data_IF_495446189747
#
_entry.id   IF_495446189747
#
_cell.length_a   1.000
_cell.length_b   1.000
_cell.length_c   1.000
_cell.angle_alpha   90.00
_cell.angle_beta   90.00
_cell.angle_gamma   90.00
#
_symmetry.space_group_name_H-M   'P 1'
#
loop_
_entity.id
_entity.type
_entity.pdbx_description
1 polymer ?
#
# COMPACT_ATOMS: atom_id res chain seq x y z
N UNK A 1 -9.73 -13.93 24.91
CA UNK A 1 -9.55 -12.52 24.32
C UNK A 1 -8.28 -12.95 24.08
N UNK A 2 -7.61 -12.67 22.65
CA UNK A 2 -8.61 -11.42 21.59
C UNK A 2 -8.31 -12.31 20.20
N UNK A 3 -8.42 -13.12 19.56
CA UNK A 3 -7.99 -14.13 18.28
C UNK A 3 -9.65 -13.00 17.10
N UNK A 4 -9.39 -11.70 16.72
CA UNK A 4 -10.64 -11.19 16.21
C UNK A 4 -9.69 -10.05 15.65
N UNK A 5 -8.41 -10.02 14.97
CA UNK A 5 -8.35 -8.76 14.14
C UNK A 5 -7.88 -9.78 12.60
N UNK A 6 -8.12 -10.42 12.45
CA UNK A 6 -7.78 -11.18 11.08
C UNK A 6 -8.64 -10.91 9.90
N UNK A 7 -10.12 -10.55 10.16
CA UNK A 7 -10.72 -10.64 9.03
C UNK A 7 -11.40 -8.91 8.33
N UNK A 8 -11.10 -7.71 8.92
CA UNK A 8 -12.06 -6.55 8.07
C UNK A 8 -11.28 -5.50 7.34
N UNK A 9 -9.60 -6.66 6.50
CA UNK A 9 -9.44 -5.58 5.85
C UNK A 9 -9.54 -6.30 4.59
N UNK A 10 -10.35 -7.31 4.27
CA UNK A 10 -10.70 -7.57 2.79
C UNK A 10 -12.10 -6.98 2.06
N UNK A 11 -12.62 -5.87 2.51
CA UNK A 11 -14.05 -5.65 2.57
C UNK A 11 -13.89 -4.10 1.48
N UNK A 12 -12.59 -3.63 1.27
CA UNK A 12 -12.10 -2.59 1.25
C UNK A 12 -11.01 -2.25 0.21
N UNK A 13 -10.63 -3.26 -0.50
CA UNK A 13 -9.86 -3.04 -1.59
C UNK A 13 -10.58 -2.86 -2.80
N UNK A 14 -9.64 -1.66 -3.31
CA UNK A 14 -9.80 -0.81 -4.38
C UNK A 14 -9.15 -1.25 -6.17
N UNK A 15 -10.03 -1.87 -6.74
CA UNK A 15 -9.81 -2.63 -7.90
C UNK A 15 -9.14 -1.63 -9.18
N UNK A 16 -9.46 -0.13 -8.79
CA UNK A 16 -8.80 1.16 -9.90
C UNK A 16 -7.87 1.28 -9.53
N UNK A 17 -7.70 1.30 -7.90
CA UNK A 17 -5.73 1.68 -7.42
C UNK A 17 -5.42 0.36 -7.82
N UNK A 18 -6.05 -1.08 -7.48
CA UNK A 18 -5.13 -1.88 -8.02
C UNK A 18 -4.40 -2.24 -9.18
N UNK A 19 -5.63 -1.07 -9.71
CA UNK A 19 -4.81 -1.97 -11.37
C UNK A 19 -4.01 -0.87 -11.62
N UNK A 20 -3.83 0.46 -10.68
CA UNK A 20 -3.30 1.93 -11.28
C UNK A 20 -1.51 1.05 -10.16
N UNK A 21 -1.63 0.81 -9.51
CA UNK A 21 -0.41 0.12 -8.67
C UNK A 21 0.18 -1.12 -9.31
N UNK A 22 -0.33 -1.98 -9.72
CA UNK A 22 0.27 -3.28 -10.41
C UNK A 22 0.66 -3.18 -11.43
N UNK A 23 1.83 -3.58 -11.85
CA UNK A 23 2.92 -4.23 -13.04
C UNK A 23 2.39 -4.66 -13.67
N UNK A 24 2.04 -4.35 -15.40
CA UNK A 24 1.30 -4.50 -16.26
C UNK A 24 2.27 -6.03 -16.53
N UNK A 25 2.79 -6.53 -16.16
CA UNK A 25 2.90 -8.25 -16.20
C UNK A 25 3.35 -8.78 -14.98
N UNK A 26 2.38 -9.09 -14.19
CA UNK A 26 3.24 -9.92 -12.67
C UNK A 26 2.99 -10.67 -12.81
N UNK A 27 4.53 -11.28 -12.74
CA UNK A 27 4.78 -12.82 -13.41
C UNK A 27 4.78 -13.65 -12.18
N UNK A 28 5.26 -13.01 -10.61
CA UNK A 28 5.01 -14.14 -9.40
C UNK A 28 4.12 -13.01 -8.51
N UNK A 29 3.12 -14.16 -7.75
CA UNK A 29 2.03 -13.13 -6.79
C UNK A 29 0.97 -12.44 -7.54
N UNK A 30 0.36 -11.76 -6.61
CA UNK A 30 -0.87 -11.40 -6.36
C UNK A 30 -0.34 -9.65 -5.41
N UNK A 31 -1.15 -8.54 -6.16
CA UNK A 31 -1.21 -7.62 -5.83
C UNK A 31 -2.56 -7.48 -5.35
N UNK A 32 -2.88 -6.10 -4.32
CA UNK A 32 -3.93 -6.20 -3.89
C UNK A 32 -4.03 -4.63 -3.28
N UNK A 33 -4.47 -3.43 -3.25
CA UNK A 33 -4.39 -2.21 -3.03
C UNK A 33 -5.65 -1.95 -2.22
N UNK A 34 -5.45 -1.46 -0.44
CA UNK A 34 -6.72 -1.29 -0.15
C UNK A 34 -6.75 0.21 0.60
N UNK A 35 -7.84 0.71 1.14
CA UNK A 35 -7.58 1.67 1.74
C UNK A 35 -8.26 1.92 3.12
N UNK A 36 -7.89 2.44 4.16
CA UNK A 36 -8.32 2.59 5.73
C UNK A 36 -8.37 4.36 5.89
N UNK A 37 -9.41 4.74 6.55
CA UNK A 37 -9.58 6.11 7.13
C UNK A 37 -8.28 6.34 8.47
N UNK A 38 -8.17 5.43 8.70
CA UNK A 38 -6.85 4.85 10.04
C UNK A 38 -5.83 5.55 9.42
N UNK A 39 -4.92 6.28 10.91
CA UNK A 39 -3.88 6.86 10.91
C UNK A 39 -2.77 5.70 10.12
N UNK A 40 -1.01 6.03 9.82
CA UNK A 40 -0.23 4.73 9.41
C UNK A 40 0.15 4.39 10.92
N UNK A 41 -0.07 5.22 11.97
CA UNK A 41 0.42 4.66 13.19
C UNK A 41 -0.31 3.96 14.36
N UNK A 42 -1.79 3.30 13.42
CA UNK A 42 -2.48 2.84 14.21
C UNK A 42 -2.86 1.00 13.03
N UNK A 43 -2.18 1.46 11.85
CA UNK A 43 -1.99 0.42 10.49
C UNK A 43 -0.51 -0.33 11.02
N UNK A 44 0.39 0.37 11.33
CA UNK A 44 1.47 -0.63 10.86
C UNK A 44 1.69 -1.66 12.15
N UNK A 45 2.40 -2.39 11.75
CA UNK A 45 2.71 -3.30 12.57
C UNK A 45 3.98 -3.25 13.37
N UNK A 46 3.75 -3.75 14.85
CA UNK A 46 5.14 -3.47 15.77
C UNK A 46 6.43 -3.74 15.58
N UNK A 47 7.11 -2.89 15.29
CA UNK A 47 9.21 -3.04 14.94
C UNK A 47 8.51 -2.46 13.33
N UNK A 48 7.79 -2.30 12.79
CA UNK A 48 7.74 -1.46 11.60
C UNK A 48 8.28 -0.06 11.70
N UNK A 49 9.32 0.80 11.01
CA UNK A 49 9.26 1.86 11.12
C UNK A 49 8.56 2.73 9.80
N UNK A 50 8.29 3.53 10.64
CA UNK A 50 7.15 4.54 9.72
C UNK A 50 8.68 5.71 9.35
N UNK A 51 8.96 6.33 8.04
CA UNK A 51 9.60 6.81 7.71
C UNK A 51 8.95 8.04 6.67
N UNK A 52 9.89 9.25 6.07
CA UNK A 52 8.81 10.22 5.38
C UNK A 52 10.07 9.99 4.34
N UNK A 53 9.63 9.88 3.03
CA UNK A 53 10.18 9.50 1.56
C UNK A 53 9.29 10.38 0.73
N UNK A 54 10.61 10.39 -0.25
CA UNK A 54 9.89 11.29 -1.44
C UNK A 54 8.89 10.11 -2.08
N UNK A 55 7.74 11.04 -2.85
CA UNK A 55 6.73 10.25 -3.39
C UNK A 55 7.37 9.23 -4.12
N UNK A 56 8.29 9.39 -5.13
CA UNK A 56 8.67 8.48 -6.06
C UNK A 56 9.52 7.35 -5.38
N UNK A 57 9.86 7.15 -3.78
CA UNK A 57 10.79 6.25 -3.24
C UNK A 57 9.65 5.72 -2.77
N UNK A 58 8.66 6.34 -2.42
CA UNK A 58 7.06 5.87 -1.50
C UNK A 58 6.46 4.72 -2.21
N UNK A 59 5.91 5.01 -3.85
CA UNK A 59 5.36 4.26 -4.32
C UNK A 59 6.13 3.40 -5.37
N UNK A 60 7.59 3.56 -5.79
CA UNK A 60 8.18 3.14 -6.77
C UNK A 60 8.03 3.32 -8.12
N UNK A 61 8.23 2.39 -9.22
CA UNK A 61 8.22 2.36 -10.46
C UNK A 61 7.27 1.36 -11.03
N UNK A 62 6.63 0.42 -10.06
CA UNK A 62 5.69 -0.60 -10.59
C UNK A 62 4.41 -0.69 -11.52
N UNK A 63 3.39 0.42 -10.59
CA UNK A 63 2.31 0.62 -11.56
C UNK A 63 2.67 1.49 -12.65
N UNK A 64 1.57 1.44 -13.03
CA UNK A 64 1.26 2.61 -14.64
C UNK A 64 0.89 3.85 -14.60
N UNK A 65 0.47 4.39 -13.10
CA UNK A 65 0.44 5.67 -12.99
C UNK A 65 1.71 6.67 -13.30
N UNK A 66 0.97 8.24 -13.99
CA UNK A 66 1.40 9.23 -14.13
C UNK A 66 3.21 9.61 -12.61
N UNK A 67 4.05 9.27 -13.14
CA UNK A 67 4.94 10.00 -11.87
C UNK A 67 4.98 11.33 -11.72
N UNK A 68 4.79 12.28 -13.01
CA UNK A 68 4.76 13.70 -12.92
C UNK A 68 3.67 14.31 -12.09
N UNK A 69 2.30 13.13 -12.27
CA UNK A 69 1.34 13.94 -11.66
C UNK A 69 1.13 13.69 -10.47
N UNK A 70 1.65 12.63 -9.95
CA UNK A 70 2.18 11.37 -8.79
C UNK A 70 2.63 13.28 -7.86
N UNK A 71 4.20 13.49 -8.37
CA UNK A 71 4.90 13.85 -7.43
C UNK A 71 4.77 15.73 -7.62
N UNK A 72 3.82 16.12 -8.84
CA UNK A 72 2.91 17.22 -8.55
C UNK A 72 1.72 16.89 -7.77
N UNK A 73 1.39 16.29 -7.12
CA UNK A 73 0.03 16.29 -6.55
C UNK A 73 0.40 16.18 -4.83
N UNK A 74 1.52 15.73 -4.77
CA UNK A 74 2.02 15.63 -3.48
C UNK A 74 2.64 17.36 -3.57
N UNK A 75 3.02 18.02 -4.05
CA UNK A 75 3.57 19.32 -4.22
C UNK A 75 4.92 19.73 -3.25
N UNK A 76 5.82 18.38 -3.04
CA UNK A 76 6.75 18.68 -1.93
C UNK A 76 6.36 17.84 -0.50
N UNK A 77 5.06 17.51 -0.19
CA UNK A 77 4.89 16.63 0.66
C UNK A 77 5.62 15.19 0.25
N UNK A 78 5.92 15.21 1.61
CA UNK A 78 6.51 14.01 1.55
C UNK A 78 5.64 12.44 2.43
N UNK A 79 5.08 11.75 1.63
CA UNK A 79 4.12 10.95 2.39
C UNK A 79 4.81 10.15 3.43
N UNK A 80 4.47 9.92 4.70
CA UNK A 80 4.72 8.73 5.47
C UNK A 80 4.88 7.63 5.33
N UNK A 81 5.57 6.41 5.33
CA UNK A 81 5.52 5.20 4.61
C UNK A 81 6.23 4.18 5.66
N UNK A 82 5.98 2.82 5.67
CA UNK A 82 6.06 1.62 6.80
C UNK A 82 6.03 1.01 5.82
N UNK A 83 7.22 -0.25 5.07
CA UNK A 83 7.36 -1.66 4.98
C UNK A 83 7.72 -2.67 5.80
N UNK A 84 7.38 -3.89 5.58
CA UNK A 84 7.48 -4.89 6.52
C UNK A 84 6.84 -6.16 5.46
N UNK A 85 7.34 -7.41 6.15
CA UNK A 85 6.30 -8.50 5.82
C UNK A 85 6.04 -9.13 6.99
N UNK A 86 4.73 -9.96 6.80
CA UNK A 86 3.97 -10.82 7.61
C UNK A 86 3.90 -12.06 6.43
N UNK A 87 3.92 -13.35 7.88
CA UNK A 87 3.62 -14.74 7.15
C UNK A 87 2.18 -14.74 7.93
N UNK A 88 1.51 -15.35 6.42
CA UNK A 88 -0.08 -15.80 6.79
C UNK A 88 -0.31 -17.13 6.37
N UNK A 89 0.21 -17.90 7.25
CA UNK A 89 -0.09 -19.74 7.06
C UNK A 89 1.04 -19.56 6.00
N UNK A 90 0.92 -20.50 4.53
CA UNK A 90 1.73 -20.53 3.86
C UNK A 90 1.88 -19.58 3.30
N UNK A 91 1.13 -18.52 2.98
CA UNK A 91 1.59 -17.57 1.95
C UNK A 91 2.91 -16.12 2.85
N UNK A 92 3.29 -15.38 2.04
CA UNK A 92 4.14 -14.43 2.48
C UNK A 92 4.11 -13.22 2.09
N UNK A 93 2.93 -12.20 2.63
CA UNK A 93 2.89 -10.62 2.01
C UNK A 93 4.34 -10.09 2.49
N UNK A 94 4.55 -8.77 1.39
CA UNK A 94 5.46 -8.08 1.62
C UNK A 94 4.10 -6.81 1.38
N UNK A 95 4.13 -5.86 2.30
CA UNK A 95 3.46 -5.05 2.51
C UNK A 95 3.76 -3.43 3.26
N UNK A 96 3.01 -3.03 1.72
CA UNK A 96 3.48 -1.35 2.06
C UNK A 96 2.47 -0.26 2.38
N UNK A 97 2.52 0.33 3.65
CA UNK A 97 1.38 1.63 4.28
C UNK A 97 2.23 2.85 3.53
N UNK A 98 1.24 3.68 3.03
CA UNK A 98 1.64 4.81 2.71
C UNK A 98 0.59 5.98 2.90
N UNK A 99 0.59 6.97 3.99
CA UNK A 99 -0.24 7.97 4.20
C UNK A 99 0.25 9.64 3.95
N UNK A 100 -0.41 10.29 3.85
CA UNK A 100 -1.73 10.41 3.01
C UNK A 100 -1.42 9.42 2.10
N UNK A 101 -2.76 9.19 0.82
CA UNK A 101 -2.33 8.67 0.21
C UNK A 101 -3.33 8.87 -1.45
N UNK A 102 -2.98 8.63 -2.90
CA UNK A 102 -3.58 9.69 -3.88
C UNK A 102 -5.30 9.24 -4.33
N UNK A 103 -6.16 9.56 -4.36
CA UNK A 103 -6.93 8.83 -5.31
C UNK A 103 -6.92 8.37 -6.44
N UNK A 104 -7.69 7.45 -7.47
CA UNK A 104 -7.15 6.80 -8.76
C UNK A 104 -6.59 7.82 -9.78
N UNK A 105 -7.34 9.05 -9.52
CA UNK A 105 -7.21 9.72 -10.94
C UNK A 105 -5.89 10.50 -10.82
N UNK A 106 -5.27 10.70 -9.01
CA UNK A 106 -3.97 11.54 -8.91
C UNK A 106 -4.55 12.68 -9.16
N UNK A 107 -5.50 13.56 -8.59
CA UNK A 107 -6.21 14.48 -8.11
C UNK A 107 -6.46 15.02 -7.00
N UNK A 108 -6.14 14.22 -5.83
CA UNK A 108 -6.49 14.52 -4.41
C UNK A 108 -5.89 13.85 -3.45
N UNK A 109 -5.55 14.07 -2.41
CA UNK A 109 -4.21 13.30 -1.35
C UNK A 109 -5.70 13.09 -0.20
N UNK A 110 -6.11 11.95 -0.19
CA UNK A 110 -7.08 11.60 0.72
C UNK A 110 -6.63 10.83 2.14
N UNK A 111 -6.70 11.28 3.19
CA UNK A 111 -6.80 11.44 4.49
C UNK A 111 -6.80 9.62 4.94
N UNK A 112 -6.08 9.37 5.46
CA UNK A 112 -5.83 7.85 6.45
C UNK A 112 -4.73 7.14 5.15
N UNK A 113 -4.35 5.64 4.89
CA UNK A 113 -3.82 4.95 5.17
C UNK A 113 -3.76 3.88 4.01
N UNK A 114 -3.35 3.97 2.57
CA UNK A 114 -3.30 3.10 2.01
C UNK A 114 -2.40 1.67 2.03
N UNK A 115 -3.29 0.53 1.78
CA UNK A 115 -1.88 -0.55 2.15
C UNK A 115 -2.14 -1.32 0.48
N UNK A 116 -0.22 -1.29 0.43
CA UNK A 116 -0.27 -1.92 -0.91
C UNK A 116 0.48 -3.50 -0.51
N UNK A 117 -0.21 -4.68 -0.45
CA UNK A 117 -0.07 -5.75 -0.61
C UNK A 117 0.99 -6.54 -1.76
N UNK A 118 1.46 -7.08 -1.99
CA UNK A 118 1.93 -7.64 -2.36
C UNK A 118 2.13 -9.26 -1.90
N UNK A 119 1.19 -10.47 -2.30
CA UNK A 119 1.39 -12.07 -1.65
C UNK A 119 1.73 -12.49 -2.97
N UNK A 120 2.85 -14.19 -2.49
CA UNK A 120 3.30 -14.92 -3.00
C UNK A 120 2.76 -16.12 -2.15
N UNK A 121 3.02 -17.13 -3.13
CA UNK A 121 2.44 -18.37 -2.52
C UNK A 121 3.63 -19.17 -2.18
N UNK A 122 4.07 -19.60 -1.26
CA UNK A 122 5.36 -20.71 -0.86
C UNK A 122 5.11 -21.63 -1.73
N UNK A 123 6.13 -21.52 -2.89
CA UNK A 123 6.54 -22.74 -3.77
C UNK A 123 6.40 -24.09 -3.19
N UNK A 124 5.22 -24.68 -4.37
CA UNK A 124 5.37 -25.94 -4.02
C UNK A 124 6.66 -26.56 -4.27
#
# INVERSE_FOLDING_TARGET
MTYAILFMIVQGCDPVLTALFTPPNPHVGRYQICTTERRIDEVAEAGWTIESLDPQDAFGRAGSYDRGALARLYRGQRPRVARGWRRLGDRFESVTLISPYPDASLTHLNAGTMVIVFEVAKGS
#
